data_IF_492477278405
#
_entry.id   IF_492477278405
#
_cell.length_a   1.000
_cell.length_b   1.000
_cell.length_c   1.000
_cell.angle_alpha   90.00
_cell.angle_beta   90.00
_cell.angle_gamma   90.00
#
_symmetry.space_group_name_H-M   'P 1'
#
loop_
_entity.id
_entity.type
_entity.pdbx_description
1 polymer ?
#
# COMPACT_ATOMS: atom_id res chain seq x y z
N UNK A 1 -14.02 12.22 -20.34
CA UNK A 1 -13.02 10.97 -19.95
C UNK A 1 -12.45 11.73 -19.35
N UNK A 2 -11.52 11.16 -17.78
CA UNK A 2 -10.64 12.11 -17.33
C UNK A 2 -9.45 12.03 -18.02
N UNK A 3 -8.87 13.37 -17.88
CA UNK A 3 -7.67 13.81 -18.47
C UNK A 3 -6.80 12.17 -18.07
N UNK A 4 -6.15 12.26 -19.02
CA UNK A 4 -4.98 11.56 -18.28
C UNK A 4 -3.76 12.75 -17.95
N UNK A 5 -3.82 12.99 -16.30
CA UNK A 5 -2.70 13.86 -15.85
C UNK A 5 -1.14 12.86 -15.58
N UNK A 6 -0.97 11.96 -16.03
CA UNK A 6 0.14 11.50 -15.90
C UNK A 6 1.50 12.45 -17.32
N UNK A 7 1.91 13.15 -17.49
CA UNK A 7 3.00 13.06 -18.28
C UNK A 7 4.29 12.34 -18.23
N UNK A 8 4.45 11.71 -19.28
CA UNK A 8 5.88 11.76 -19.26
C UNK A 8 7.45 11.81 -19.14
N UNK A 9 8.05 11.55 -18.91
CA UNK A 9 9.58 12.59 -18.36
C UNK A 9 10.62 11.81 -19.50
N UNK A 10 10.37 10.44 -19.16
CA UNK A 10 11.77 9.61 -19.92
C UNK A 10 11.18 8.01 -20.03
N UNK A 11 11.96 7.84 -21.16
CA UNK A 11 11.22 6.45 -21.67
C UNK A 11 13.30 6.01 -21.88
N UNK A 12 13.63 4.81 -20.99
CA UNK A 12 14.69 4.44 -21.30
C UNK A 12 14.25 2.75 -21.55
N UNK A 13 15.22 1.57 -22.43
CA UNK A 13 15.30 1.01 -22.63
C UNK A 13 16.20 0.39 -21.92
N UNK A 14 16.54 -0.84 -21.14
CA UNK A 14 17.63 -1.78 -19.92
C UNK A 14 17.89 -3.22 -21.02
N UNK A 15 18.42 -2.95 -21.64
CA UNK A 15 18.43 -4.18 -22.26
C UNK A 15 18.75 -5.67 -21.47
N UNK A 16 19.92 -5.64 -20.79
CA UNK A 16 20.41 -6.74 -19.60
C UNK A 16 19.08 -7.04 -18.78
N UNK A 17 18.28 -6.33 -18.95
CA UNK A 17 16.90 -6.82 -18.28
C UNK A 17 15.57 -7.39 -18.73
N UNK A 18 15.83 -7.00 -20.06
CA UNK A 18 14.42 -7.15 -20.91
C UNK A 18 13.59 -6.39 -21.11
N UNK A 19 13.86 -4.96 -20.54
CA UNK A 19 12.51 -4.08 -19.60
C UNK A 19 12.86 -2.94 -20.46
N UNK A 20 11.80 -1.94 -20.65
CA UNK A 20 11.69 -0.77 -20.68
C UNK A 20 11.27 0.29 -19.61
N UNK A 21 11.91 1.35 -19.66
CA UNK A 21 11.57 1.97 -17.79
C UNK A 21 11.05 3.51 -18.66
N UNK A 22 9.59 3.52 -18.16
CA UNK A 22 8.85 4.61 -18.41
C UNK A 22 8.85 5.48 -16.77
N UNK A 23 8.81 6.59 -16.76
CA UNK A 23 9.07 7.46 -15.53
C UNK A 23 7.92 8.24 -16.02
N UNK A 24 7.09 8.43 -15.38
CA UNK A 24 5.91 9.68 -15.07
C UNK A 24 5.72 10.98 -14.19
N UNK A 25 4.92 11.60 -14.49
CA UNK A 25 4.87 12.74 -13.14
C UNK A 25 3.38 13.14 -13.41
N UNK A 26 2.45 12.92 -12.17
CA UNK A 26 1.27 13.50 -12.15
C UNK A 26 1.06 15.33 -12.51
N UNK A 27 0.47 15.86 -13.56
CA UNK A 27 0.36 17.16 -13.19
C UNK A 27 0.48 18.18 -12.46
N UNK A 28 -0.90 17.39 -11.43
CA UNK A 28 -1.45 17.91 -10.16
C UNK A 28 -0.86 18.15 -9.10
N UNK A 29 -0.45 16.59 -8.42
CA UNK A 29 0.37 16.28 -7.35
C UNK A 29 1.66 16.10 -7.11
N UNK A 30 2.41 16.49 -8.52
CA UNK A 30 3.95 15.74 -8.95
C UNK A 30 4.16 14.62 -8.80
N UNK A 31 3.17 13.43 -8.00
CA UNK A 31 3.47 12.26 -7.90
C UNK A 31 4.12 11.47 -8.90
N UNK A 32 5.44 11.25 -8.75
CA UNK A 32 5.81 10.44 -9.38
C UNK A 32 5.51 8.47 -9.81
N UNK A 33 5.43 8.63 -11.12
CA UNK A 33 5.11 7.08 -11.94
C UNK A 33 6.39 6.62 -12.29
N UNK A 34 6.61 4.98 -12.09
CA UNK A 34 7.69 4.54 -12.59
C UNK A 34 6.97 3.36 -12.86
N UNK A 35 7.07 3.23 -14.79
CA UNK A 35 6.38 1.93 -14.72
C UNK A 35 7.31 0.94 -15.27
N UNK A 36 7.54 0.04 -15.48
CA UNK A 36 8.67 -0.80 -15.98
C UNK A 36 7.72 -1.86 -16.94
N UNK A 37 7.96 -1.69 -18.01
CA UNK A 37 7.39 -2.65 -19.06
C UNK A 37 8.05 -3.76 -19.16
N UNK A 38 7.69 -5.08 -18.93
CA UNK A 38 8.02 -6.06 -19.61
C UNK A 38 6.97 -6.86 -19.81
N UNK A 39 7.79 -8.62 -20.57
CA UNK A 39 6.91 -9.27 -21.26
C UNK A 39 6.25 -10.56 -20.04
N UNK A 40 6.44 -10.50 -18.86
CA UNK A 40 6.03 -11.01 -17.47
C UNK A 40 4.29 -10.94 -17.77
N UNK A 41 3.88 -12.20 -17.41
CA UNK A 41 2.24 -12.18 -17.33
C UNK A 41 2.08 -11.98 -16.11
N UNK A 42 2.60 -11.72 -14.72
CA UNK A 42 2.69 -11.60 -13.24
C UNK A 42 2.98 -9.82 -13.16
N UNK A 43 1.77 -9.30 -12.40
CA UNK A 43 2.29 -7.25 -12.94
C UNK A 43 1.92 -6.98 -11.35
N UNK A 44 2.66 -6.04 -10.93
CA UNK A 44 3.08 -6.27 -9.68
C UNK A 44 2.71 -4.71 -9.71
N UNK A 45 2.46 -3.92 -8.21
CA UNK A 45 2.07 -2.67 -8.04
C UNK A 45 2.69 -2.43 -6.63
N UNK A 46 3.30 -0.86 -6.85
CA UNK A 46 3.65 -0.73 -5.12
C UNK A 46 3.18 0.93 -5.15
N UNK A 47 2.61 1.28 -4.27
CA UNK A 47 2.29 2.64 -4.06
C UNK A 47 4.09 2.82 -2.49
N UNK A 48 4.36 3.63 -2.47
CA UNK A 48 5.49 3.73 -1.05
C UNK A 48 5.63 5.71 -1.23
N UNK A 49 5.37 5.79 0.50
CA UNK A 49 5.58 6.67 0.84
C UNK A 49 6.53 7.05 1.49
N UNK A 50 7.54 8.44 1.65
CA UNK A 50 8.43 8.58 2.35
C UNK A 50 7.66 9.12 3.41
N UNK A 51 8.24 8.64 4.76
CA UNK A 51 8.24 8.18 6.53
C UNK A 51 9.04 8.77 6.98
N UNK A 52 9.67 9.53 7.77
CA UNK A 52 10.23 10.24 8.58
C UNK A 52 10.06 10.52 10.11
N UNK A 53 9.74 9.02 10.82
CA UNK A 53 10.01 9.52 12.04
C UNK A 53 10.90 10.29 13.28
N UNK A 54 10.42 11.18 13.91
CA UNK A 54 11.23 11.68 14.68
C UNK A 54 11.50 11.11 16.08
N UNK A 55 10.90 10.26 16.34
CA UNK A 55 11.33 9.43 17.78
C UNK A 55 11.10 8.06 17.29
N UNK A 56 11.27 6.85 18.28
CA UNK A 56 10.77 5.78 18.50
C UNK A 56 9.62 5.09 18.74
N UNK A 57 8.34 5.87 18.26
CA UNK A 57 6.93 5.36 19.26
C UNK A 57 7.02 3.84 18.02
N UNK A 58 7.52 3.91 16.99
CA UNK A 58 6.74 3.39 15.72
C UNK A 58 5.73 3.69 14.69
N UNK A 59 5.34 5.05 15.20
CA UNK A 59 4.03 5.80 14.70
C UNK A 59 4.15 5.27 13.25
N UNK A 60 5.13 5.04 12.58
CA UNK A 60 5.20 4.64 10.92
C UNK A 60 4.94 3.51 10.35
N UNK A 61 4.92 2.54 11.18
CA UNK A 61 5.16 1.15 11.50
C UNK A 61 3.46 0.53 12.17
N UNK A 62 2.91 1.39 12.96
CA UNK A 62 1.89 1.19 13.44
C UNK A 62 0.97 2.18 12.52
N UNK A 63 0.97 3.01 11.50
CA UNK A 63 0.34 3.30 10.86
C UNK A 63 0.35 2.38 9.69
N UNK A 64 0.95 2.10 9.44
CA UNK A 64 1.11 0.93 7.92
C UNK A 64 0.20 -0.07 8.03
N UNK A 65 -0.10 -0.78 9.01
CA UNK A 65 -1.26 -2.05 10.08
C UNK A 65 -2.28 -1.02 10.03
N UNK A 66 -2.46 -0.05 10.64
CA UNK A 66 -3.63 0.67 10.73
C UNK A 66 -4.45 1.23 9.76
N UNK A 67 -3.82 1.49 8.36
CA UNK A 67 -4.09 1.64 7.41
C UNK A 67 -4.81 0.53 6.57
N UNK A 68 -4.75 -0.73 7.01
CA UNK A 68 -5.08 -1.95 6.30
C UNK A 68 -6.06 -2.33 6.89
N UNK A 69 -6.80 -1.38 7.59
CA UNK A 69 -7.90 -2.16 8.75
C UNK A 69 -9.16 -1.78 8.21
N UNK A 70 -8.76 -0.58 7.29
CA UNK A 70 -10.54 -0.42 6.99
C UNK A 70 -10.59 1.40 5.88
N UNK A 71 -10.86 1.35 4.89
CA UNK A 71 -10.53 2.36 4.36
C UNK A 71 -12.28 3.31 3.94
N UNK A 72 -11.94 4.63 3.20
CA UNK A 72 -13.38 5.33 2.96
C UNK A 72 -14.22 4.23 2.29
N UNK A 73 -13.81 3.73 1.14
CA UNK A 73 -14.49 3.13 0.18
C UNK A 73 -14.71 1.41 0.42
N UNK A 74 -13.95 1.10 1.62
CA UNK A 74 -13.85 -0.22 2.02
C UNK A 74 -14.05 -0.10 3.15
N UNK A 75 -15.17 0.21 4.00
CA UNK A 75 -15.21 0.58 5.21
C UNK A 75 -15.10 -1.09 6.76
N UNK A 76 -14.96 -1.98 5.90
CA UNK A 76 -15.10 -3.56 6.52
C UNK A 76 -14.12 -3.29 7.30
N UNK A 77 -14.04 -4.40 8.25
CA UNK A 77 -12.98 -4.49 8.87
C UNK A 77 -12.14 -5.66 8.20
N UNK A 78 -10.56 -5.56 8.56
CA UNK A 78 -9.81 -5.80 7.70
C UNK A 78 -9.47 -6.29 7.01
N UNK A 79 -9.95 -5.45 5.45
CA UNK A 79 -10.61 -5.21 4.38
C UNK A 79 -9.33 -6.57 3.74
N UNK A 80 -7.26 -6.00 4.04
CA UNK A 80 -6.50 -6.43 3.64
C UNK A 80 -6.42 -8.44 3.68
N UNK A 81 -6.91 -8.78 4.91
CA UNK A 81 -6.76 -9.97 5.29
C UNK A 81 -7.97 -10.59 4.40
N UNK A 82 -9.46 -10.11 4.48
CA UNK A 82 -10.21 -10.47 3.11
C UNK A 82 -9.82 -10.91 2.51
N UNK A 83 -8.91 -10.08 1.38
CA UNK A 83 -8.61 -9.86 0.20
C UNK A 83 -7.74 -11.38 0.17
N UNK A 84 -6.96 -11.40 0.86
CA UNK A 84 -5.93 -13.25 1.04
C UNK A 84 -6.83 -14.00 0.62
N UNK A 85 -8.23 -14.41 0.93
CA UNK A 85 -9.03 -15.09 0.58
C UNK A 85 -9.96 -14.77 -0.54
N UNK A 86 -9.98 -13.67 -0.97
CA UNK A 86 -10.93 -13.52 -2.11
C UNK A 86 -10.26 -13.00 -3.74
N UNK A 87 -8.48 -13.14 -3.13
CA UNK A 87 -7.67 -12.62 -4.29
C UNK A 87 -7.01 -13.63 -5.55
N UNK A 88 -6.55 -13.81 -6.36
CA UNK A 88 -5.51 -14.37 -6.99
C UNK A 88 -4.25 -14.13 -6.64
N UNK A 89 -4.26 -13.38 -5.75
CA UNK A 89 -2.59 -12.48 -6.10
C UNK A 89 -1.72 -13.75 -5.52
N UNK A 90 -0.22 -13.59 -6.24
CA UNK A 90 0.85 -14.45 -5.70
C UNK A 90 1.87 -13.66 -4.64
N UNK A 91 1.37 -12.16 -4.50
CA UNK A 91 2.06 -11.45 -3.34
C UNK A 91 1.20 -10.34 -3.14
N UNK A 92 1.25 -10.01 -1.64
CA UNK A 92 0.89 -8.71 -0.89
C UNK A 92 1.54 -8.74 0.00
N UNK A 93 1.69 -7.47 0.36
CA UNK A 93 2.24 -6.91 1.83
C UNK A 93 2.25 -5.86 1.98
N UNK A 94 2.72 -5.03 3.05
CA UNK A 94 3.49 -3.95 3.69
C UNK A 94 4.49 -4.52 4.30
N UNK A 95 5.32 -2.89 3.94
CA UNK A 95 7.01 -2.83 4.64
C UNK A 95 6.66 -1.44 5.81
N UNK A 96 7.33 -1.37 6.53
CA UNK A 96 7.79 0.17 6.61
C UNK A 96 9.75 -0.54 6.94
N UNK A 97 10.11 0.64 6.81
CA UNK A 97 12.24 0.85 6.40
C UNK A 97 11.96 1.83 7.51
N UNK A 98 13.55 2.42 7.65
CA UNK A 98 13.51 3.50 8.66
C UNK A 98 12.99 4.55 8.02
N UNK A 99 12.69 5.05 6.99
CA UNK A 99 12.50 6.43 6.20
C UNK A 99 11.78 6.47 4.83
N UNK A 100 11.04 5.43 4.62
CA UNK A 100 9.94 5.17 3.89
C UNK A 100 8.88 3.68 4.32
N UNK A 101 7.24 3.85 3.83
CA UNK A 101 6.67 2.49 4.08
C UNK A 101 5.90 2.14 2.47
N UNK A 102 5.91 1.30 2.28
CA UNK A 102 5.19 1.07 0.81
C UNK A 102 4.53 -0.47 0.89
N UNK A 103 3.58 -0.90 -0.24
CA UNK A 103 2.09 -0.99 0.14
C UNK A 103 2.62 -2.25 -1.30
N UNK A 104 3.31 -3.33 -1.60
CA UNK A 104 3.45 -4.18 -2.71
C UNK A 104 1.95 -4.92 -2.76
N UNK A 105 2.25 -5.29 -4.08
CA UNK A 105 1.04 -6.88 -4.48
C UNK A 105 1.33 -6.86 -6.05
N UNK A 106 0.96 -7.88 -6.37
CA UNK A 106 1.30 -8.94 -7.48
C UNK A 106 0.39 -10.06 -7.96
N UNK A 107 0.03 -10.11 -9.27
CA UNK A 107 -1.33 -10.74 -9.05
C UNK A 107 -1.01 -11.17 -11.01
N UNK A 108 -1.31 -12.51 -11.32
CA UNK A 108 -1.15 -12.96 -12.72
C UNK A 108 -2.52 -12.72 -13.80
N UNK A 109 -3.53 -12.01 -12.88
CA UNK A 109 -5.05 -11.99 -13.01
C UNK A 109 -5.23 -10.39 -13.26
N UNK A 110 -5.66 -10.22 -14.37
CA UNK A 110 -5.97 -8.35 -14.32
C UNK A 110 -7.06 -7.93 -14.07
N UNK A 111 -8.44 -8.68 -13.72
CA UNK A 111 -9.23 -8.30 -12.69
C UNK A 111 -9.05 -7.99 -11.36
N UNK A 112 -8.34 -9.33 -11.12
CA UNK A 112 -7.58 -8.85 -9.81
C UNK A 112 -6.84 -7.87 -9.56
N UNK A 113 -6.39 -7.69 -10.66
CA UNK A 113 -5.08 -6.52 -10.32
C UNK A 113 -5.79 -5.04 -10.20
N UNK A 114 -6.64 -5.15 -10.97
CA UNK A 114 -7.62 -3.57 -10.54
C UNK A 114 -8.13 -3.89 -8.91
N UNK A 115 -9.08 -4.72 -8.64
CA UNK A 115 -9.39 -5.20 -7.62
C UNK A 115 -8.38 -5.18 -6.27
N UNK A 116 -7.53 -5.04 -6.48
CA UNK A 116 -6.55 -5.21 -5.41
C UNK A 116 -5.72 -3.81 -5.39
N UNK A 117 -5.61 -2.82 -6.79
CA UNK A 117 -5.35 -1.44 -6.80
C UNK A 117 -5.84 -0.66 -5.91
N UNK A 118 -7.55 -0.78 -5.93
CA UNK A 118 -8.63 -0.10 -5.70
C UNK A 118 -8.38 -0.32 -4.14
N UNK A 119 -8.13 -1.03 -3.78
CA UNK A 119 -7.97 -1.69 -2.23
C UNK A 119 -6.66 -1.10 -1.54
N UNK A 120 -5.63 -0.98 -2.56
CA UNK A 120 -4.48 -0.63 -1.47
C UNK A 120 -4.60 0.82 -1.81
N UNK A 121 -4.59 1.63 -2.63
CA UNK A 121 -4.67 2.66 -2.65
C UNK A 121 -5.93 3.45 -2.09
N UNK A 122 -7.29 2.95 -1.63
CA UNK A 122 -8.00 3.60 -0.96
C UNK A 122 -7.40 3.22 0.58
N UNK A 123 -6.74 2.29 0.89
CA UNK A 123 -6.63 2.20 2.22
C UNK A 123 -5.23 3.09 2.46
N UNK A 124 -4.26 3.44 1.59
CA UNK A 124 -3.46 4.41 1.38
C UNK A 124 -3.43 5.88 1.63
N UNK A 125 -4.11 6.03 0.84
CA UNK A 125 -4.34 7.73 0.81
C UNK A 125 -6.53 7.71 1.38
N UNK A 126 -6.76 7.13 1.75
CA UNK A 126 -8.04 7.27 2.86
C UNK A 126 -8.32 6.69 3.56
N UNK A 127 -7.36 6.17 4.39
CA UNK A 127 -7.57 5.39 5.87
C UNK A 127 -8.55 5.55 6.59
N UNK A 128 -9.44 4.60 7.73
CA UNK A 128 -10.34 5.03 8.48
C UNK A 128 -9.85 5.44 9.98
N UNK A 129 -8.70 5.23 9.69
CA UNK A 129 -8.08 5.11 11.36
C UNK A 129 -8.76 4.94 12.92
N UNK A 130 -9.59 4.20 12.59
CA UNK A 130 -10.31 3.66 13.67
C UNK A 130 -9.54 3.34 15.20
N UNK A 131 -10.30 4.16 16.20
CA UNK A 131 -9.37 4.29 17.50
C UNK A 131 -8.82 2.56 18.14
N UNK A 132 -9.91 1.93 17.47
CA UNK A 132 -9.51 0.39 17.88
C UNK A 132 -9.11 -0.45 17.17
N UNK A 133 -8.93 -0.21 15.94
CA UNK A 133 -8.10 -0.72 14.74
C UNK A 133 -6.65 0.00 15.20
N UNK A 134 -6.39 1.16 16.06
CA UNK A 134 -4.71 1.60 16.19
C UNK A 134 -4.73 1.17 17.97
N UNK A 135 -5.39 0.66 18.83
CA UNK A 135 -5.48 0.33 19.76
C UNK A 135 -5.17 -1.17 20.03
N UNK A 136 -5.50 -1.57 18.30
CA UNK A 136 -5.72 -3.53 18.10
C UNK A 136 -3.86 -3.53 17.77
N UNK A 137 -3.71 -2.95 16.28
CA UNK A 137 -2.36 -2.82 15.84
C UNK A 137 -0.96 -2.63 16.42
N UNK A 138 -1.31 -0.97 17.43
CA UNK A 138 -0.54 -0.24 18.21
C UNK A 138 -0.46 -0.75 19.33
N UNK A 139 -0.86 -0.25 20.38
CA UNK A 139 -0.64 -0.04 21.81
C UNK A 139 -1.87 -0.38 22.44
N UNK A 140 -2.37 -1.08 23.29
CA UNK A 140 -3.30 -0.58 24.39
C UNK A 140 -3.22 -1.36 25.43
N UNK A 141 -4.25 -0.45 26.83
CA UNK A 141 -4.44 -1.24 28.39
C UNK A 141 -5.41 -2.39 27.67
N UNK A 142 -5.51 -3.68 28.58
CA UNK A 142 -5.79 -4.91 28.39
C UNK A 142 -6.25 -5.72 29.78
N UNK A 143 -7.04 -5.83 30.19
CA UNK A 143 -7.19 -6.57 31.46
C UNK A 143 -7.17 -8.09 31.16
N UNK A 144 -6.28 -8.52 31.95
CA UNK A 144 -5.93 -9.93 32.02
C UNK A 144 -6.27 -10.58 33.42
N UNK A 145 -7.89 -10.88 33.92
CA UNK A 145 -8.46 -10.77 34.78
C UNK A 145 -8.75 -9.44 35.93
N UNK A 146 -8.07 -9.63 36.70
CA UNK A 146 -7.88 -8.07 37.16
C UNK A 146 -6.81 -7.30 37.15
N UNK A 147 -6.08 -7.55 36.48
CA UNK A 147 -4.31 -6.99 36.44
C UNK A 147 -4.88 -6.35 34.62
N UNK A 148 -4.34 -4.89 34.90
CA UNK A 148 -3.89 -4.49 33.89
C UNK A 148 -2.35 -4.03 33.47
N UNK A 149 -2.54 -4.40 31.36
CA UNK A 149 -1.28 -5.03 31.22
C UNK A 149 -1.69 -4.01 29.66
N UNK A 150 -0.43 -3.59 29.47
CA UNK A 150 0.10 -3.34 28.13
C UNK A 150 0.27 -4.40 26.90
N UNK A 151 -0.36 -4.13 26.05
CA UNK A 151 -0.13 -4.99 25.16
C UNK A 151 -0.09 -4.24 23.58
#
# INVERSE_FOLDING_TARGET
MPKNNFKLLSSNRIDSLDITLHIYEHSITLARHIHIESKSDENVFMVALRTLPDDSTGVAHILEHTALCGSRSFPVRDPFFSMLKRSLQSFMNAFTSSDWTAYPFATRNEKDYFGLLDVYLDAVFFPKLDPLSFAQEGHRFEYDGDILKIK
#
